data_IF_781717992998
#
_entry.id   IF_781717992998
#
_cell.length_a   1.000
_cell.length_b   1.000
_cell.length_c   1.000
_cell.angle_alpha   90.00
_cell.angle_beta   90.00
_cell.angle_gamma   90.00
#
_symmetry.space_group_name_H-M   'P 1'
#
loop_
_entity.id
_entity.type
_entity.pdbx_description
1 polymer ?
#
# COMPACT_ATOMS: atom_id res chain seq x y z
N UNK A 1 -13.39 -15.56 3.90
CA UNK A 1 -11.92 -15.54 3.17
C UNK A 1 -11.22 -14.88 1.38
N UNK A 2 -12.36 -15.40 0.95
CA UNK A 2 -12.33 -14.79 -0.43
C UNK A 2 -11.92 -13.52 -0.17
N UNK A 3 -12.96 -12.73 0.25
CA UNK A 3 -12.71 -11.27 0.35
C UNK A 3 -11.62 -10.68 1.13
N UNK A 4 -10.65 -11.47 1.62
CA UNK A 4 -9.41 -10.86 2.61
C UNK A 4 -8.35 -11.26 1.74
N UNK A 5 -8.58 -11.97 0.71
CA UNK A 5 -7.24 -12.06 -0.14
C UNK A 5 -6.88 -11.00 -1.42
N UNK A 6 -5.89 -10.00 -1.06
CA UNK A 6 -5.83 -9.23 -1.47
C UNK A 6 -4.34 -9.22 -2.13
N UNK A 7 -4.48 -8.25 -3.09
CA UNK A 7 -3.25 -8.70 -4.46
C UNK A 7 -2.21 -7.78 -3.27
N UNK A 8 -0.74 -7.44 -4.37
CA UNK A 8 0.33 -6.53 -3.90
C UNK A 8 0.06 -4.96 -3.65
N UNK A 9 0.46 -4.48 -2.67
CA UNK A 9 -0.25 -3.27 -2.44
C UNK A 9 0.60 -2.33 -3.56
N UNK A 10 0.08 -0.97 -3.73
CA UNK A 10 0.69 -0.36 -4.50
C UNK A 10 -0.10 1.05 -3.87
N UNK A 11 1.42 1.80 -3.70
CA UNK A 11 1.10 3.23 -2.65
C UNK A 11 1.60 4.00 -3.72
N UNK A 12 0.97 5.30 -3.89
CA UNK A 12 1.15 6.59 -4.35
C UNK A 12 1.64 7.58 -3.56
N UNK A 13 2.12 7.70 -2.78
CA UNK A 13 2.39 9.50 -2.10
C UNK A 13 2.59 10.16 -3.08
N UNK A 14 3.38 10.34 -4.27
CA UNK A 14 3.38 11.48 -4.96
C UNK A 14 3.82 10.75 -6.60
N UNK A 15 3.04 10.91 -7.65
CA UNK A 15 2.83 10.46 -8.42
C UNK A 15 4.26 11.11 -9.63
N UNK A 16 4.76 12.66 -9.08
CA UNK A 16 5.91 13.03 -9.91
C UNK A 16 7.00 13.41 -8.91
N UNK A 17 8.24 13.24 -8.99
CA UNK A 17 9.52 13.61 -8.53
C UNK A 17 10.18 14.17 -9.20
N UNK A 18 10.89 15.22 -9.25
CA UNK A 18 11.91 15.68 -9.63
C UNK A 18 13.32 16.35 -8.76
N UNK A 19 14.28 16.47 -9.34
CA UNK A 19 15.58 16.23 -8.54
C UNK A 19 15.64 18.17 -8.41
N UNK A 20 15.45 18.97 -7.48
CA UNK A 20 15.54 20.68 -7.23
C UNK A 20 14.46 20.87 -7.52
N UNK A 21 13.41 20.26 -8.20
CA UNK A 21 11.97 21.08 -7.75
C UNK A 21 11.23 20.53 -6.96
N UNK A 22 11.01 19.06 -6.79
CA UNK A 22 10.06 18.45 -6.06
C UNK A 22 10.28 18.79 -4.41
N UNK A 23 9.11 19.74 -3.64
CA UNK A 23 9.45 19.56 -2.55
C UNK A 23 9.17 18.38 -1.59
N UNK A 24 10.19 17.74 0.05
CA UNK A 24 9.76 17.06 0.70
C UNK A 24 9.59 17.65 1.73
N UNK A 25 9.08 16.61 2.63
CA UNK A 25 8.89 17.34 4.22
C UNK A 25 9.75 18.34 4.32
N UNK A 26 9.20 19.04 4.87
CA UNK A 26 9.82 20.53 5.75
C UNK A 26 10.30 21.47 4.56
N UNK A 27 9.75 21.12 3.55
CA UNK A 27 10.00 22.19 2.12
C UNK A 27 11.48 21.31 1.87
N UNK A 28 11.91 21.23 2.11
CA UNK A 28 13.50 20.75 1.40
C UNK A 28 13.32 20.24 0.09
N UNK A 29 14.15 20.48 -1.19
CA UNK A 29 14.26 20.33 -2.55
C UNK A 29 14.88 18.68 -2.45
N UNK A 30 13.94 17.88 -3.36
CA UNK A 30 14.19 16.81 -3.37
C UNK A 30 15.81 16.40 -3.99
N UNK A 31 16.69 15.83 -3.92
CA UNK A 31 18.08 15.52 -4.36
C UNK A 31 18.22 14.63 -5.17
N UNK A 32 17.77 13.11 -4.79
CA UNK A 32 17.70 12.07 -5.73
C UNK A 32 16.76 11.06 -5.48
N UNK A 33 16.20 10.64 -6.70
CA UNK A 33 15.19 9.76 -6.48
C UNK A 33 16.12 8.43 -6.46
N UNK A 34 15.54 6.76 -5.81
CA UNK A 34 16.23 5.84 -5.75
C UNK A 34 14.56 5.41 -5.44
N UNK A 35 14.97 4.12 -6.58
CA UNK A 35 13.77 2.72 -6.69
C UNK A 35 14.89 1.73 -6.20
N UNK A 36 14.11 1.26 -5.15
CA UNK A 36 14.49 -0.18 -4.72
C UNK A 36 13.27 -1.26 -4.78
N UNK A 37 13.63 -2.86 -5.91
CA UNK A 37 12.90 -3.46 -5.62
C UNK A 37 13.16 -4.79 -5.10
N UNK A 38 12.38 -5.64 -4.60
CA UNK A 38 12.69 -6.81 -4.19
C UNK A 38 12.51 -7.67 -5.01
N UNK A 39 13.78 -8.55 -4.48
CA UNK A 39 13.88 -9.89 -5.29
C UNK A 39 13.22 -11.05 -4.91
N UNK A 40 12.39 -11.48 -5.55
CA UNK A 40 11.34 -12.75 -5.50
C UNK A 40 10.55 -12.57 -4.53
N UNK A 41 10.50 -11.31 -4.02
CA UNK A 41 9.06 -10.93 -2.59
C UNK A 41 8.11 -12.51 -1.90
N UNK A 42 7.34 -12.82 -2.84
CA UNK A 42 6.55 -14.18 -2.41
C UNK A 42 6.95 -14.88 -2.35
N UNK A 43 7.84 -15.25 -3.05
CA UNK A 43 8.73 -17.17 -2.98
C UNK A 43 9.17 -16.35 -1.27
N UNK A 44 10.33 -15.53 -1.42
CA UNK A 44 10.64 -15.33 -0.09
C UNK A 44 9.58 -14.99 1.42
N UNK A 45 8.47 -14.64 1.19
CA UNK A 45 7.21 -14.45 1.57
C UNK A 45 6.94 -15.85 2.11
N UNK A 46 6.58 -16.90 1.29
CA UNK A 46 6.43 -18.16 1.63
C UNK A 46 7.51 -19.22 1.93
N UNK A 47 8.90 -18.33 2.24
CA UNK A 47 9.81 -19.10 3.19
C UNK A 47 9.70 -18.91 5.07
N UNK A 48 8.61 -18.35 4.37
CA UNK A 48 8.48 -18.23 6.11
C UNK A 48 7.48 -18.96 6.95
N UNK A 49 7.41 -18.85 8.47
CA UNK A 49 5.93 -19.50 8.86
C UNK A 49 4.79 -19.59 8.13
N UNK A 50 4.09 -20.01 7.77
CA UNK A 50 2.86 -19.82 6.94
C UNK A 50 1.66 -20.83 7.71
N UNK A 51 0.32 -20.55 8.06
CA UNK A 51 -0.96 -21.25 8.28
C UNK A 51 -1.44 -22.20 7.51
N UNK A 52 -1.51 -23.64 8.10
CA UNK A 52 -1.47 -24.48 6.99
C UNK A 52 -2.23 -25.73 8.19
N UNK A 53 -2.69 -26.26 6.98
CA UNK A 53 -3.71 -27.64 7.97
C UNK A 53 -4.94 -27.49 7.88
N UNK A 54 -6.07 -28.31 8.68
CA UNK A 54 -7.83 -27.80 8.55
C UNK A 54 -7.80 -26.08 8.46
N UNK A 55 -8.60 -25.62 8.32
CA UNK A 55 -9.18 -24.16 8.19
C UNK A 55 -10.21 -24.41 9.41
N UNK A 56 -9.72 -23.46 11.17
CA UNK A 56 -10.61 -23.43 11.88
C UNK A 56 -10.39 -21.88 12.27
N UNK A 57 -12.17 -21.71 12.76
CA UNK A 57 -12.09 -20.51 13.09
C UNK A 57 -12.81 -20.41 15.02
N UNK A 58 -12.24 -19.49 15.30
CA UNK A 58 -12.40 -19.38 17.02
C UNK A 58 -12.91 -17.90 17.14
N UNK A 59 -13.89 -17.75 17.97
CA UNK A 59 -14.30 -16.35 18.24
C UNK A 59 -13.43 -15.93 19.34
N UNK A 60 -13.59 -14.69 19.04
CA UNK A 60 -11.98 -13.63 19.66
C UNK A 60 -13.21 -13.59 20.99
N UNK A 61 -11.57 -13.61 22.21
CA UNK A 61 -11.83 -13.80 23.15
C UNK A 61 -10.75 -12.77 23.96
N UNK A 62 -11.20 -12.24 25.37
CA UNK A 62 -10.58 -10.48 25.88
C UNK A 62 -8.76 -10.84 25.87
N UNK A 63 -8.02 -11.63 25.74
CA UNK A 63 -6.76 -12.18 25.37
C UNK A 63 -6.03 -12.24 24.41
N UNK A 64 -6.77 -12.34 23.14
CA UNK A 64 -6.73 -13.04 21.95
C UNK A 64 -5.35 -12.33 21.40
N UNK A 65 -4.89 -10.80 21.70
CA UNK A 65 -4.27 -10.13 21.08
C UNK A 65 -2.71 -10.42 21.78
N UNK A 66 -2.95 -10.54 23.12
CA UNK A 66 -1.51 -11.18 24.23
C UNK A 66 -1.15 -12.14 23.94
N UNK A 67 -2.22 -13.26 23.71
CA UNK A 67 -1.68 -14.71 23.38
C UNK A 67 -1.08 -14.35 21.43
N UNK A 68 -1.34 -14.12 20.75
CA UNK A 68 -0.60 -13.86 19.60
C UNK A 68 0.42 -13.31 19.94
N UNK A 69 0.54 -12.03 20.73
CA UNK A 69 2.08 -11.09 20.75
C UNK A 69 3.27 -12.41 21.21
N UNK A 70 2.38 -13.59 22.35
CA UNK A 70 3.23 -14.35 22.93
C UNK A 70 3.12 -15.58 22.54
N UNK A 71 2.85 -15.68 21.21
CA UNK A 71 3.41 -17.04 20.29
C UNK A 71 2.58 -18.01 20.56
N UNK A 72 1.26 -17.94 21.54
CA UNK A 72 0.46 -18.98 21.83
C UNK A 72 -0.32 -19.30 20.86
N UNK A 73 -0.69 -18.28 19.88
CA UNK A 73 -2.13 -18.80 18.68
C UNK A 73 -1.22 -18.20 17.49
N UNK A 74 -1.07 -19.10 16.30
CA UNK A 74 -0.65 -18.15 15.00
C UNK A 74 -1.82 -18.21 13.64
N UNK A 75 -2.50 -17.55 13.13
CA UNK A 75 -3.11 -17.33 12.60
C UNK A 75 -3.18 -15.86 12.16
N UNK A 76 -4.81 -15.36 11.29
CA UNK A 76 -5.46 -14.31 10.73
C UNK A 76 -6.13 -13.76 12.45
N UNK A 77 -6.31 -12.72 12.00
CA UNK A 77 -7.26 -11.50 12.94
C UNK A 77 -8.27 -10.63 12.50
N UNK A 78 -8.95 -11.25 12.26
CA UNK A 78 -9.82 -9.57 11.16
C UNK A 78 -10.40 -8.77 13.17
N UNK A 79 -9.82 -7.45 11.98
CA UNK A 79 -10.02 -6.59 14.06
C UNK A 79 -9.93 -5.27 12.82
N UNK A 80 -10.65 -4.31 13.71
CA UNK A 80 -10.46 -2.69 13.13
C UNK A 80 -9.17 -2.27 13.68
N UNK A 81 -8.36 -1.46 13.20
CA UNK A 81 -7.85 -0.86 13.09
C UNK A 81 -7.80 1.07 13.06
N UNK A 82 -7.02 2.09 13.96
CA UNK A 82 -7.09 3.41 13.88
C UNK A 82 -5.94 3.72 14.78
N UNK A 83 -5.51 4.74 14.10
CA UNK A 83 -4.46 5.63 14.36
C UNK A 83 -5.13 6.28 15.63
N UNK A 84 -3.79 5.95 16.63
CA UNK A 84 -3.98 7.02 18.19
C UNK A 84 -4.29 8.52 18.18
N UNK A 85 -4.93 9.04 18.34
CA UNK A 85 -4.72 10.67 18.41
C UNK A 85 -4.02 11.41 18.47
N UNK A 86 -3.24 10.94 19.29
CA UNK A 86 -1.91 11.78 19.28
C UNK A 86 -0.88 11.88 18.24
N UNK A 87 -1.08 10.40 16.93
CA UNK A 87 -0.03 10.37 16.36
C UNK A 87 -0.27 11.04 14.78
N UNK A 88 -1.89 11.24 14.78
CA UNK A 88 -2.43 11.01 13.71
C UNK A 88 -1.92 12.41 12.87
N UNK A 89 -1.70 13.51 13.25
CA UNK A 89 -0.59 14.46 12.99
C UNK A 89 0.18 13.82 12.05
N UNK A 90 1.22 12.94 12.93
CA UNK A 90 2.10 12.17 12.01
C UNK A 90 2.38 11.34 11.05
N UNK A 91 1.20 10.26 11.02
CA UNK A 91 1.13 9.94 10.47
C UNK A 91 -0.02 10.66 9.18
N UNK A 92 -0.72 11.66 9.01
CA UNK A 92 -1.09 12.48 8.10
C UNK A 92 -0.66 12.90 7.22
N UNK A 93 0.80 12.50 6.97
CA UNK A 93 1.27 12.75 5.50
C UNK A 93 1.58 11.31 4.57
N UNK A 94 0.91 10.56 5.04
CA UNK A 94 0.69 8.81 4.53
C UNK A 94 -0.22 8.78 3.78
N UNK A 95 -0.54 8.12 3.26
CA UNK A 95 -1.85 7.88 2.06
C UNK A 95 -3.26 6.98 3.47
N UNK A 96 -4.10 7.64 3.92
CA UNK A 96 -4.76 6.76 4.99
C UNK A 96 -5.50 5.70 4.23
N UNK A 97 -4.69 4.59 4.54
CA UNK A 97 -5.28 3.34 4.08
C UNK A 97 -5.82 2.42 2.72
N UNK A 98 -5.02 1.39 2.43
CA UNK A 98 -5.28 0.46 1.52
C UNK A 98 -6.56 0.29 1.45
N UNK A 99 -7.27 1.03 0.12
CA UNK A 99 -8.71 1.08 -0.38
C UNK A 99 -8.25 0.27 -1.68
N UNK A 100 -9.01 -0.81 -1.47
CA UNK A 100 -9.16 -1.22 -3.07
C UNK A 100 -10.12 -0.37 -3.66
N UNK A 101 -9.69 0.74 -5.04
CA UNK A 101 -10.49 0.73 -5.78
C UNK A 101 -10.13 1.50 -7.13
N UNK A 102 -10.83 1.23 -7.83
CA UNK A 102 -10.21 1.25 -9.37
C UNK A 102 -10.45 2.68 -9.42
N UNK A 103 -9.20 2.71 -9.64
CA UNK A 103 -8.80 4.22 -10.13
C UNK A 103 -9.02 5.01 -11.83
N UNK A 104 -9.93 5.84 -12.32
CA UNK A 104 -10.02 6.10 -13.55
C UNK A 104 -8.69 6.89 -14.51
N UNK A 105 -8.07 6.47 -14.79
CA UNK A 105 -6.61 6.42 -15.38
C UNK A 105 -7.14 7.47 -16.53
N UNK A 106 -8.60 7.84 -16.78
CA UNK A 106 -8.72 9.35 -17.81
C UNK A 106 -9.26 10.55 -17.16
N UNK A 107 -9.26 10.68 -15.74
CA UNK A 107 -9.68 12.14 -15.14
C UNK A 107 -8.27 12.37 -14.46
N UNK A 108 -7.80 13.53 -15.23
CA UNK A 108 -6.67 14.55 -14.92
C UNK A 108 -7.01 14.52 -13.10
N UNK A 109 -7.94 14.99 -12.30
CA UNK A 109 -7.84 15.17 -10.95
C UNK A 109 -7.70 13.93 -10.24
N UNK A 110 -8.01 12.93 -10.67
CA UNK A 110 -7.56 11.31 -10.17
C UNK A 110 -6.18 11.18 -10.10
N UNK A 111 -6.18 11.12 -11.63
CA UNK A 111 -3.91 10.80 -11.97
C UNK A 111 -3.22 11.88 -12.11
N UNK A 112 -3.73 13.01 -11.68
CA UNK A 112 -2.75 14.63 -11.63
C UNK A 112 -2.59 14.74 -13.34
N UNK A 113 -2.44 15.84 -13.71
CA UNK A 113 -1.67 16.03 -14.91
C UNK A 113 -0.71 15.43 -15.64
N UNK A 114 0.49 15.33 -15.22
CA UNK A 114 1.44 14.53 -15.69
C UNK A 114 1.04 12.98 -15.76
N UNK A 115 0.32 12.53 -15.54
CA UNK A 115 0.32 11.00 -16.05
C UNK A 115 -1.01 10.62 -16.87
N UNK A 116 -1.83 12.15 -16.46
CA UNK A 116 -2.99 11.95 -17.60
C UNK A 116 -2.21 12.47 -19.10
N UNK A 117 -1.53 13.44 -19.61
CA UNK A 117 -0.96 13.97 -20.44
C UNK A 117 -0.14 12.79 -21.09
N UNK A 118 1.09 12.33 -20.08
CA UNK A 118 1.30 11.03 -20.62
C UNK A 118 0.37 9.54 -21.05
N UNK A 119 -0.11 9.28 -20.34
CA UNK A 119 -1.59 8.43 -21.22
C UNK A 119 -2.10 8.85 -22.15
N UNK A 120 -2.38 10.43 -22.78
CA UNK A 120 -3.08 10.75 -23.95
C UNK A 120 -1.61 10.55 -24.72
N UNK A 121 -0.51 10.83 -25.20
CA UNK A 121 0.24 10.47 -25.46
C UNK A 121 0.80 9.23 -26.63
N UNK A 122 0.65 7.98 -25.05
CA UNK A 122 0.26 6.87 -25.38
C UNK A 122 -0.63 6.50 -26.53
N UNK A 123 -1.76 6.88 -25.97
CA UNK A 123 -3.03 6.15 -27.10
C UNK A 123 -2.66 7.01 -28.28
N UNK A 124 -2.44 8.30 -28.52
CA UNK A 124 -1.97 8.55 -29.82
C UNK A 124 -1.39 7.91 -30.73
N UNK A 125 -0.10 7.69 -29.89
CA UNK A 125 0.99 6.90 -30.17
C UNK A 125 0.65 5.38 -30.67
N UNK A 126 -0.48 4.72 -30.20
CA UNK A 126 -1.06 3.60 -30.64
C UNK A 126 -1.62 3.32 -31.50
N UNK A 127 -2.50 4.42 -31.91
CA UNK A 127 -3.61 4.21 -33.19
C UNK A 127 -2.52 5.43 -34.77
N UNK A 128 -1.60 5.41 -34.48
CA UNK A 128 -0.71 5.87 -36.03
C UNK A 128 0.02 5.15 -35.92
N UNK A 129 -0.27 3.39 -35.37
CA UNK A 129 0.70 2.33 -36.06
C UNK A 129 -0.20 1.03 -36.80
#
# INVERSE_FOLDING_TARGET
MKANIASGPSIVFNRYANRNETKIRGGKPCKKVIGYDANALYLWAFGNGMPWGQLTIIEAYPDIVEDIKNDKIFGFLECDIQTPEHMKQYFGEMTPIFKNALIDCTDENIIGRHMYDYNQARETSQLAN
#
